data_IF_843654734918
#
_entry.id   IF_843654734918
#
_cell.length_a   1.000
_cell.length_b   1.000
_cell.length_c   1.000
_cell.angle_alpha   90.00
_cell.angle_beta   90.00
_cell.angle_gamma   90.00
#
_symmetry.space_group_name_H-M   'P 1'
#
loop_
_entity.id
_entity.type
_entity.pdbx_description
1 polymer ?
#
# COMPACT_ATOMS: atom_id res chain seq x y z
N UNK A 1 16.93 22.86 -18.10
CA UNK A 1 17.77 21.51 -19.09
C UNK A 1 16.09 21.40 -20.51
N UNK A 2 16.56 21.31 -21.27
CA UNK A 2 15.61 20.94 -22.51
C UNK A 2 15.20 19.04 -22.16
N UNK A 3 14.63 18.57 -22.19
CA UNK A 3 14.41 17.49 -21.34
C UNK A 3 14.08 16.54 -23.21
N UNK A 4 15.39 15.96 -23.62
CA UNK A 4 15.15 15.14 -24.91
C UNK A 4 14.21 14.42 -25.30
N UNK A 5 13.14 15.03 -26.27
CA UNK A 5 12.10 14.76 -26.89
C UNK A 5 11.89 13.13 -28.13
N UNK A 6 13.27 13.08 -28.52
CA UNK A 6 13.63 12.35 -29.50
C UNK A 6 14.89 11.77 -29.53
N UNK A 7 15.05 10.77 -30.45
CA UNK A 7 16.29 9.68 -30.21
C UNK A 7 17.81 10.45 -30.61
N UNK A 8 17.72 11.56 -31.77
CA UNK A 8 18.37 12.29 -32.11
C UNK A 8 18.81 13.19 -30.68
N UNK A 9 17.78 14.15 -30.05
CA UNK A 9 18.26 14.79 -29.18
C UNK A 9 18.38 14.35 -27.89
N UNK A 10 18.58 12.90 -27.48
CA UNK A 10 19.03 12.18 -26.44
C UNK A 10 20.54 11.64 -26.85
N UNK A 11 21.10 11.34 -28.03
CA UNK A 11 22.21 10.68 -28.42
C UNK A 11 22.90 12.02 -28.31
N UNK A 12 22.22 13.62 -28.84
CA UNK A 12 22.99 14.67 -28.82
C UNK A 12 23.40 15.07 -27.32
N UNK A 13 22.57 14.80 -26.45
CA UNK A 13 22.78 15.35 -24.97
C UNK A 13 23.89 13.90 -24.41
N UNK A 14 23.99 12.75 -24.64
CA UNK A 14 24.68 11.66 -24.63
C UNK A 14 26.25 12.29 -24.17
N UNK A 15 26.74 12.44 -26.30
CA UNK A 15 27.62 12.94 -26.61
C UNK A 15 28.20 13.94 -25.91
N UNK A 16 27.50 14.82 -25.51
CA UNK A 16 27.90 16.20 -24.85
C UNK A 16 28.34 15.84 -23.51
N UNK A 17 27.30 15.27 -22.95
CA UNK A 17 27.88 14.61 -21.57
C UNK A 17 29.34 14.10 -21.40
N UNK A 18 29.17 13.34 -22.67
CA UNK A 18 31.15 12.56 -22.53
C UNK A 18 32.04 13.82 -22.94
N UNK A 19 31.63 14.79 -23.35
CA UNK A 19 32.72 16.27 -23.72
C UNK A 19 32.73 16.01 -25.07
N UNK A 20 31.81 16.01 -26.19
CA UNK A 20 31.79 16.19 -27.43
C UNK A 20 31.92 17.81 -27.42
N UNK A 21 32.69 18.31 -28.49
CA UNK A 21 32.99 20.22 -28.97
C UNK A 21 34.15 20.61 -28.06
N UNK A 22 34.64 19.64 -27.27
CA UNK A 22 36.38 19.51 -26.49
C UNK A 22 36.87 18.14 -26.85
N UNK A 23 36.48 17.34 -26.50
CA UNK A 23 37.31 15.95 -26.78
C UNK A 23 36.03 15.27 -28.47
N UNK A 24 37.18 14.47 -29.58
CA UNK A 24 36.31 13.98 -30.56
C UNK A 24 35.83 12.56 -29.97
N UNK A 25 34.90 12.49 -30.31
CA UNK A 25 34.72 11.04 -30.04
C UNK A 25 34.22 10.65 -31.06
N UNK A 26 35.10 9.52 -31.85
CA UNK A 26 35.19 8.23 -32.50
C UNK A 26 34.42 7.11 -32.37
N UNK A 27 32.96 7.27 -32.81
CA UNK A 27 31.86 6.50 -33.00
C UNK A 27 31.03 6.94 -33.90
N UNK A 28 30.95 5.59 -34.12
CA UNK A 28 29.82 5.36 -35.65
C UNK A 28 28.53 5.98 -34.78
N UNK A 29 27.57 6.43 -36.00
CA UNK A 29 26.34 6.60 -35.99
C UNK A 29 25.50 5.33 -35.46
N UNK A 30 25.91 4.71 -35.80
CA UNK A 30 24.65 3.48 -36.00
C UNK A 30 25.27 3.00 -34.29
N UNK A 31 26.53 2.85 -34.20
CA UNK A 31 26.76 2.33 -32.83
C UNK A 31 26.46 2.47 -31.49
N UNK A 32 25.84 3.89 -31.82
CA UNK A 32 25.42 5.22 -30.80
C UNK A 32 23.95 4.78 -30.57
N UNK A 33 23.46 4.33 -31.96
CA UNK A 33 21.53 3.96 -31.85
C UNK A 33 21.62 2.78 -30.86
N UNK A 34 22.59 1.46 -30.95
CA UNK A 34 22.22 0.24 -30.87
C UNK A 34 22.82 0.67 -29.20
N UNK A 35 23.39 1.25 -29.12
CA UNK A 35 23.90 1.12 -27.27
C UNK A 35 22.68 2.22 -26.70
N UNK A 36 22.48 3.10 -27.42
CA UNK A 36 20.75 3.64 -27.11
C UNK A 36 19.98 2.63 -26.45
N UNK A 37 19.79 1.78 -27.66
CA UNK A 37 18.54 0.90 -27.49
C UNK A 37 18.76 0.34 -26.30
N UNK A 38 20.09 -1.00 -26.54
CA UNK A 38 20.27 -1.48 -25.34
C UNK A 38 20.30 -1.29 -23.89
N UNK A 39 20.53 0.57 -23.76
CA UNK A 39 20.79 0.86 -22.30
C UNK A 39 19.23 1.35 -21.68
N UNK A 40 18.09 1.48 -23.10
CA UNK A 40 16.76 1.78 -22.74
C UNK A 40 16.15 0.27 -22.30
N UNK A 41 16.45 -1.27 -23.21
CA UNK A 41 16.15 -2.30 -23.03
C UNK A 41 16.29 -3.07 -20.90
N UNK A 42 17.89 -2.23 -20.89
CA UNK A 42 18.24 -2.74 -19.90
C UNK A 42 17.71 -1.79 -18.88
N UNK A 43 17.31 -0.56 -18.91
CA UNK A 43 16.55 0.23 -17.86
C UNK A 43 15.38 -0.20 -18.08
N UNK A 44 14.42 -1.01 -18.95
CA UNK A 44 13.15 -1.28 -18.93
C UNK A 44 13.13 -2.58 -18.45
N UNK A 45 14.73 -3.49 -18.46
CA UNK A 45 13.93 -4.75 -17.86
C UNK A 45 15.00 -4.56 -16.20
N UNK A 46 15.84 -4.22 -15.67
CA UNK A 46 15.95 -4.01 -14.37
C UNK A 46 15.05 -3.14 -13.88
N UNK A 47 14.11 -2.14 -14.25
CA UNK A 47 13.57 -0.87 -13.47
C UNK A 47 11.73 -1.14 -14.32
N UNK A 48 11.64 -2.48 -14.45
CA UNK A 48 10.44 -2.86 -15.05
C UNK A 48 8.92 -2.34 -14.17
N UNK A 49 9.07 -1.37 -12.92
CA UNK A 49 8.29 -1.18 -12.71
C UNK A 49 8.12 0.12 -11.74
N UNK A 50 9.45 0.64 -11.64
CA UNK A 50 9.96 1.97 -10.76
C UNK A 50 9.02 1.84 -9.62
N UNK A 51 8.97 0.66 -8.99
CA UNK A 51 7.81 0.74 -7.53
C UNK A 51 8.53 1.24 -6.14
N UNK A 52 8.29 2.20 -5.45
CA UNK A 52 9.25 2.59 -4.26
C UNK A 52 7.76 1.90 -3.17
N UNK A 53 8.55 1.61 -2.16
CA UNK A 53 7.08 1.25 -0.64
C UNK A 53 7.58 2.30 -0.12
N UNK A 54 6.15 2.95 0.24
CA UNK A 54 6.05 4.23 0.66
C UNK A 54 4.70 4.52 1.56
N UNK A 55 4.72 4.92 2.65
CA UNK A 55 3.74 4.94 3.57
C UNK A 55 2.87 6.45 3.36
N UNK A 56 1.39 5.60 2.77
CA UNK A 56 0.23 6.83 2.58
C UNK A 56 -0.40 6.68 3.85
N UNK A 57 -0.75 8.50 4.19
CA UNK A 57 -1.75 8.35 5.32
C UNK A 57 -3.15 9.27 4.49
N UNK A 58 -4.57 8.37 4.96
CA UNK A 58 -5.51 8.84 4.91
C UNK A 58 -6.81 9.50 5.93
N UNK A 59 -7.18 10.19 5.46
CA UNK A 59 -7.91 11.25 6.75
C UNK A 59 -9.56 10.49 6.13
N UNK A 60 -10.01 9.79 7.23
CA UNK A 60 -11.26 9.45 7.57
C UNK A 60 -12.32 10.60 7.66
N UNK A 61 -13.30 11.20 6.60
CA UNK A 61 -14.13 11.66 6.81
C UNK A 61 -15.67 10.87 6.83
N UNK A 62 -16.26 12.22 7.62
CA UNK A 62 -17.58 12.41 7.69
C UNK A 62 -18.61 11.55 6.33
N UNK A 63 -18.38 11.81 5.07
CA UNK A 63 -18.74 11.80 3.74
C UNK A 63 -18.47 10.32 3.51
N UNK A 64 -17.09 9.92 3.87
CA UNK A 64 -16.87 8.79 3.36
C UNK A 64 -17.94 7.63 4.62
N UNK A 65 -17.59 7.87 6.01
CA UNK A 65 -17.98 7.23 6.22
C UNK A 65 -19.58 6.93 5.96
N UNK A 66 -20.04 7.89 5.88
CA UNK A 66 -22.19 8.13 5.17
C UNK A 66 -22.10 7.11 4.29
N UNK A 67 -20.99 7.03 3.18
CA UNK A 67 -20.83 6.34 2.19
C UNK A 67 -20.48 4.71 2.46
N UNK A 68 -19.85 3.92 3.53
CA UNK A 68 -19.19 3.08 3.52
C UNK A 68 -20.60 2.26 4.33
N UNK A 69 -21.63 2.84 5.00
CA UNK A 69 -22.72 2.22 5.29
C UNK A 69 -24.19 2.28 4.57
N UNK A 70 -23.62 2.79 3.45
CA UNK A 70 -24.80 2.95 2.51
C UNK A 70 -24.35 1.86 1.42
N UNK A 71 -25.10 0.92 1.15
CA UNK A 71 -25.39 0.13 -0.14
C UNK A 71 -25.93 0.47 -1.73
N UNK A 72 -25.25 -0.65 -2.55
CA UNK A 72 -25.61 -0.36 -3.78
C UNK A 72 -26.26 -1.20 -4.11
N UNK A 73 -27.72 -0.84 -4.60
CA UNK A 73 -28.98 -1.72 -5.22
C UNK A 73 -28.07 -2.18 -6.23
N UNK A 74 -28.27 -3.50 -6.92
CA UNK A 74 -27.70 -4.23 -8.24
C UNK A 74 -29.37 -5.46 -8.19
N UNK A 75 -29.88 -5.29 -9.24
CA UNK A 75 -31.22 -6.41 -9.38
C UNK A 75 -30.52 -7.18 -10.66
N UNK A 76 -30.72 -8.35 -10.28
CA UNK A 76 -30.14 -9.65 -11.33
C UNK A 76 -31.83 -9.91 -11.69
N UNK A 77 -32.36 -9.81 -12.72
CA UNK A 77 -33.39 -10.57 -13.34
C UNK A 77 -32.80 -12.05 -13.86
N UNK A 78 -33.91 -12.96 -13.55
CA UNK A 78 -33.40 -14.45 -14.45
C UNK A 78 -33.53 -14.19 -16.03
N UNK A 79 -32.24 -15.23 -15.93
CA UNK A 79 -31.69 -15.29 -17.88
C UNK A 79 -32.97 -16.03 -18.66
N UNK A 80 -33.82 -16.80 -17.80
CA UNK A 80 -34.82 -18.07 -18.55
C UNK A 80 -35.87 -17.36 -18.82
N UNK A 81 -36.36 -16.49 -17.86
CA UNK A 81 -37.96 -15.78 -18.30
C UNK A 81 -37.57 -14.00 -17.83
N UNK A 82 -37.11 -13.59 -17.37
CA UNK A 82 -37.18 -12.17 -17.25
C UNK A 82 -38.23 -12.00 -15.97
N UNK A 83 -39.06 -12.74 -15.37
CA UNK A 83 -40.40 -12.36 -14.63
C UNK A 83 -40.19 -12.68 -13.29
N UNK A 84 -38.50 -13.05 -12.47
CA UNK A 84 -38.64 -13.08 -11.24
C UNK A 84 -37.05 -12.21 -11.32
N UNK A 85 -37.33 -10.87 -10.30
CA UNK A 85 -36.38 -9.71 -9.85
C UNK A 85 -35.86 -10.47 -8.30
N UNK A 86 -34.41 -10.59 -8.71
CA UNK A 86 -33.63 -10.09 -7.42
C UNK A 86 -32.96 -9.14 -6.75
N UNK A 87 -33.38 -8.22 -5.44
CA UNK A 87 -32.62 -7.25 -5.09
C UNK A 87 -31.17 -7.94 -4.36
N UNK A 88 -29.78 -7.63 -5.07
CA UNK A 88 -29.09 -7.74 -4.41
C UNK A 88 -28.16 -6.56 -3.52
N UNK A 89 -27.53 -6.27 -2.28
CA UNK A 89 -27.12 -5.18 -1.89
C UNK A 89 -25.70 -5.43 -2.03
N UNK A 90 -24.70 -4.52 -2.63
CA UNK A 90 -23.54 -4.44 -2.95
C UNK A 90 -23.15 -3.17 -1.47
N UNK A 91 -22.27 -3.54 -0.73
CA UNK A 91 -21.24 -2.57 0.24
C UNK A 91 -20.44 -1.48 -0.12
N UNK A 92 -20.41 -0.29 -0.23
CA UNK A 92 -20.03 0.23 -0.26
C UNK A 92 -18.59 1.13 -0.04
N UNK A 93 -18.03 0.19 0.85
CA UNK A 93 -17.05 -0.19 2.03
C UNK A 93 -15.57 -0.02 1.55
N UNK A 94 -15.15 0.97 0.46
CA UNK A 94 -14.12 0.85 0.35
C UNK A 94 -13.25 2.06 0.69
N UNK A 95 -12.13 2.38 0.31
CA UNK A 95 -11.12 3.63 -0.18
C UNK A 95 -10.40 3.58 -1.12
N UNK A 96 -10.93 4.49 -1.64
CA UNK A 96 -10.49 4.94 -3.33
C UNK A 96 -8.67 5.47 -3.45
N UNK A 97 -8.02 4.35 -4.07
CA UNK A 97 -6.67 4.61 -3.73
C UNK A 97 -5.89 5.33 -4.94
N UNK A 98 -5.01 5.97 -5.07
CA UNK A 98 -4.11 6.90 -6.12
C UNK A 98 -3.86 5.95 -7.36
N UNK A 99 -4.01 6.33 -8.12
CA UNK A 99 -3.72 5.08 -9.53
C UNK A 99 -2.39 4.76 -9.86
N UNK A 100 -1.27 5.63 -9.02
CA UNK A 100 -0.42 5.26 -8.85
C UNK A 100 -0.11 4.16 -8.19
N UNK A 101 -0.73 3.72 -7.13
CA UNK A 101 -0.77 2.62 -6.16
C UNK A 101 -0.64 1.01 -6.61
N UNK A 102 0.34 0.51 -6.87
CA UNK A 102 0.47 -1.20 -7.69
C UNK A 102 -0.03 -2.10 -6.17
N UNK A 103 0.25 -2.00 -5.62
CA UNK A 103 -0.43 -2.71 -4.30
C UNK A 103 -0.41 -2.39 -2.73
N UNK A 104 -1.00 -2.89 -2.05
CA UNK A 104 -1.10 -2.54 -0.35
C UNK A 104 -0.70 -3.57 0.15
N UNK A 105 0.25 -3.54 0.82
CA UNK A 105 1.13 -4.73 1.40
C UNK A 105 0.55 -4.90 3.07
N UNK A 106 0.08 -4.03 3.24
CA UNK A 106 -0.90 -4.11 4.98
C UNK A 106 -1.19 -2.37 5.48
N UNK A 107 -2.40 -2.62 5.83
CA UNK A 107 -2.90 -1.32 6.82
C UNK A 107 -2.43 -1.44 8.30
N UNK A 108 -2.16 -0.16 8.79
CA UNK A 108 -1.56 -0.46 10.21
C UNK A 108 -3.44 -0.41 10.80
N UNK A 109 -3.18 -1.33 11.95
CA UNK A 109 -3.65 -1.15 12.53
C UNK A 109 -4.41 -0.04 13.78
N UNK A 110 -5.54 0.29 13.65
CA UNK A 110 -6.09 1.80 14.19
C UNK A 110 -5.62 0.76 15.43
N UNK A 111 -4.75 1.45 16.55
CA UNK A 111 -4.28 0.82 17.77
C UNK A 111 -4.92 2.10 18.35
N UNK A 112 -6.10 0.92 19.42
CA UNK A 112 -7.15 1.67 20.00
C UNK A 112 -6.81 2.61 20.70
N UNK A 113 -6.22 3.73 20.26
CA UNK A 113 -5.84 5.11 21.51
C UNK A 113 -7.15 6.00 21.76
N UNK A 114 -8.42 5.74 21.13
CA UNK A 114 -9.87 6.08 21.10
C UNK A 114 -10.74 5.87 21.80
N UNK A 115 -10.84 4.58 22.68
CA UNK A 115 -11.78 3.28 22.89
C UNK A 115 -10.94 3.92 24.64
N UNK A 116 -11.09 4.96 24.95
CA UNK A 116 -10.93 5.15 26.31
C UNK A 116 -9.53 4.74 27.28
N UNK A 117 -9.24 5.77 27.78
CA UNK A 117 -8.40 5.69 28.42
C UNK A 117 -8.52 5.47 29.78
N UNK A 118 -9.15 4.10 30.28
CA UNK A 118 -9.95 3.49 31.11
C UNK A 118 -8.92 2.21 31.76
N UNK A 119 -9.05 3.24 33.15
CA UNK A 119 -8.22 2.99 34.46
C UNK A 119 -8.33 0.62 34.25
N UNK A 120 -9.15 -0.10 33.84
CA UNK A 120 -8.97 -1.17 34.11
C UNK A 120 -8.30 -1.64 32.46
N UNK A 121 -7.75 -1.03 31.60
CA UNK A 121 -6.88 -1.58 30.60
C UNK A 121 -6.32 -2.48 30.89
N UNK A 122 -5.90 -3.98 30.82
CA UNK A 122 -5.27 -5.07 31.17
C UNK A 122 -3.54 -4.91 30.84
N UNK A 123 -3.38 -3.99 29.77
CA UNK A 123 -2.22 -3.38 29.47
C UNK A 123 -1.53 -2.74 30.33
N UNK A 124 -2.66 -1.33 31.04
CA UNK A 124 -2.02 -0.19 31.79
C UNK A 124 -2.09 -0.91 33.10
N UNK A 125 -2.86 -1.57 33.82
CA UNK A 125 -3.21 -2.03 34.65
C UNK A 125 -1.83 -3.24 35.16
N UNK A 126 -1.29 -4.16 33.91
CA UNK A 126 -0.08 -4.49 34.35
C UNK A 126 1.09 -3.62 33.88
N UNK A 127 1.08 -2.93 33.39
CA UNK A 127 2.73 -1.48 33.71
C UNK A 127 2.30 -0.99 34.80
N UNK A 128 1.29 -0.78 35.53
CA UNK A 128 1.01 -0.30 37.03
C UNK A 128 1.64 -1.17 37.77
N UNK A 129 1.00 -2.42 37.75
CA UNK A 129 1.31 -3.37 38.55
C UNK A 129 3.16 -4.01 38.69
N UNK A 130 3.45 -4.26 37.34
CA UNK A 130 4.87 -4.79 37.63
C UNK A 130 5.67 -3.82 36.98
N UNK A 131 5.49 -2.14 36.93
CA UNK A 131 6.23 -1.41 37.19
C UNK A 131 7.06 -1.06 38.67
N UNK A 132 5.82 -1.59 39.72
CA UNK A 132 6.29 -1.45 41.15
C UNK A 132 7.57 -2.48 41.27
N UNK A 133 7.65 -3.51 40.93
CA UNK A 133 8.02 -5.34 40.95
C UNK A 133 9.28 -4.97 39.92
N UNK A 134 9.67 -4.39 39.14
CA UNK A 134 10.98 -4.38 38.65
C UNK A 134 11.88 -4.95 39.07
N UNK A 135 12.32 -5.13 40.64
CA UNK A 135 13.59 -5.28 40.83
C UNK A 135 13.50 -6.72 41.92
N UNK A 136 12.34 -7.29 41.71
CA UNK A 136 12.34 -8.70 42.21
C UNK A 136 11.41 -9.77 41.20
N UNK A 137 10.87 -9.27 39.80
CA UNK A 137 10.42 -10.19 38.93
C UNK A 137 11.07 -9.90 37.87
N UNK A 138 11.34 -11.09 37.15
CA UNK A 138 12.34 -11.11 36.07
C UNK A 138 12.27 -10.39 34.62
N UNK A 139 12.46 -9.52 33.90
CA UNK A 139 12.04 -9.09 33.00
C UNK A 139 12.05 -9.87 31.94
N UNK A 140 12.21 -11.20 31.87
CA UNK A 140 12.17 -12.76 30.91
C UNK A 140 10.68 -12.98 31.00
N UNK A 141 10.03 -12.97 32.40
CA UNK A 141 8.63 -12.95 32.96
C UNK A 141 7.62 -12.27 31.97
N UNK A 142 7.83 -11.11 32.14
CA UNK A 142 7.32 -9.98 31.36
C UNK A 142 7.22 -10.09 30.19
N UNK A 143 8.09 -10.11 29.29
CA UNK A 143 8.26 -10.96 28.18
C UNK A 143 7.17 -11.78 27.39
N UNK A 144 7.54 -13.01 28.31
CA UNK A 144 6.66 -14.14 28.02
C UNK A 144 4.91 -13.75 28.15
N UNK A 145 4.84 -13.02 29.76
CA UNK A 145 3.72 -12.68 29.04
C UNK A 145 3.15 -11.73 28.41
N UNK A 146 3.96 -10.88 27.98
CA UNK A 146 3.30 -10.29 26.35
C UNK A 146 3.04 -10.86 24.89
N UNK A 147 4.28 -11.57 24.95
CA UNK A 147 3.93 -12.94 23.76
C UNK A 147 3.22 -13.52 23.95
N UNK A 148 2.56 -13.75 25.11
CA UNK A 148 1.54 -14.90 25.30
C UNK A 148 -0.12 -14.05 24.53
N UNK A 149 0.00 -12.67 25.29
CA UNK A 149 -0.90 -11.84 25.00
C UNK A 149 -0.98 -11.08 23.63
N UNK A 150 -0.34 -11.23 23.27
CA UNK A 150 0.06 -10.85 21.18
C UNK A 150 -0.82 -12.26 20.63
N UNK A 151 -0.23 -13.38 21.34
CA UNK A 151 -0.52 -14.51 20.27
C UNK A 151 -2.20 -14.50 21.18
N UNK A 152 -2.79 -13.96 22.00
CA UNK A 152 -4.00 -14.57 22.54
C UNK A 152 -4.97 -13.19 21.31
N UNK A 153 -4.09 -12.51 21.53
CA UNK A 153 -5.12 -11.16 20.50
C UNK A 153 -4.90 -11.75 18.89
N UNK A 154 -3.95 -12.44 18.55
CA UNK A 154 -3.69 -12.53 17.26
C UNK A 154 -4.86 -13.93 16.64
N UNK A 155 -4.67 -14.99 18.35
CA UNK A 155 -5.81 -16.03 17.64
C UNK A 155 -7.36 -15.42 18.05
N UNK A 156 -7.64 -14.28 18.53
CA UNK A 156 -9.06 -14.02 18.63
C UNK A 156 -9.78 -13.16 18.44
N UNK A 157 -8.80 -12.11 17.25
CA UNK A 157 -9.20 -11.14 16.34
C UNK A 157 -9.04 -11.29 15.13
N UNK A 158 -7.25 -11.91 15.14
CA UNK A 158 -6.87 -12.64 13.85
C UNK A 158 -6.37 -10.89 13.18
N UNK A 159 -5.61 -11.21 11.86
CA UNK A 159 -5.71 -10.37 10.98
C UNK A 159 -6.29 -9.78 9.96
N UNK A 160 -6.48 -8.69 10.25
CA UNK A 160 -7.93 -8.09 9.15
C UNK A 160 -7.31 -8.37 7.96
N UNK A 161 -8.10 -8.92 6.80
CA UNK A 161 -7.69 -9.19 5.85
C UNK A 161 -8.13 -7.72 4.62
N UNK A 162 -7.01 -8.13 4.06
CA UNK A 162 -7.23 -6.87 3.26
C UNK A 162 -7.39 -7.32 1.52
N UNK A 163 -7.89 -6.36 0.57
CA UNK A 163 -8.04 -6.91 -0.86
C UNK A 163 -8.27 -5.59 -1.63
N UNK A 164 -7.30 -5.77 -2.48
CA UNK A 164 -6.79 -4.56 -3.24
C UNK A 164 -7.37 -4.73 -4.59
N UNK A 165 -7.64 -3.74 -5.38
CA UNK A 165 -7.84 -4.78 -6.88
C UNK A 165 -7.78 -2.81 -7.86
N UNK A 166 -6.48 -3.40 -8.03
CA UNK A 166 -6.00 -2.63 -9.49
C UNK A 166 -6.98 -1.81 -10.62
N UNK A 167 -8.09 -2.99 -10.69
CA UNK A 167 -8.49 -2.33 -12.07
C UNK A 167 -9.59 -1.49 -11.80
N UNK A 168 -10.10 -1.16 -10.94
CA UNK A 168 -11.21 -0.52 -9.91
C UNK A 168 -10.42 0.51 -9.16
N UNK A 169 -9.27 0.12 -8.16
CA UNK A 169 -8.27 1.15 -8.10
C UNK A 169 -9.14 1.57 -6.60
N UNK A 170 -9.63 0.34 -6.31
CA UNK A 170 -10.32 0.28 -4.39
C UNK A 170 -9.62 -0.97 -3.50
N UNK A 171 -9.37 -0.33 -2.26
CA UNK A 171 -9.29 -1.12 -1.44
C UNK A 171 -10.60 -1.37 -0.57
N UNK A 172 -10.44 -2.36 -0.05
CA UNK A 172 -11.43 -3.21 0.50
C UNK A 172 -10.68 -3.55 2.52
N UNK A 173 -11.20 -2.73 3.35
CA UNK A 173 -10.17 -3.80 4.75
C UNK A 173 -11.79 -4.94 4.95
N UNK A 174 -11.77 -6.20 5.41
CA UNK A 174 -12.80 -6.65 5.60
C UNK A 174 -12.54 -7.06 7.13
N UNK A 175 -12.32 -5.62 7.88
CA UNK A 175 -12.76 -6.00 9.33
C UNK A 175 -14.03 -6.01 9.98
N UNK A 176 -14.65 -6.89 10.42
CA UNK A 176 -15.73 -7.31 11.57
C UNK A 176 -15.66 -6.64 12.77
#
# INVERSE_FOLDING_TARGET
>A
MAIPTSKSTFKDYCLRALGSGVIDINVSDDQADDRIDEALQFFAQYHYDGIEKMYLKHLITEEEVTRARANTTSTGTDTSDNSITATFLEGNNFIPMPSAVVSVIQVWPFTDTGGGSNMFDMRYQLRLNDLFDLSSTSVIQYQMAMDNLDFLEHILVGETPIRFNQHQNRLYIDAD
#
